data_IF_605092173670
#
_entry.id   IF_605092173670
#
_cell.length_a   1.000
_cell.length_b   1.000
_cell.length_c   1.000
_cell.angle_alpha   90.00
_cell.angle_beta   90.00
_cell.angle_gamma   90.00
#
_symmetry.space_group_name_H-M   'P 1'
#
loop_
_entity.id
_entity.type
_entity.pdbx_description
1 polymer ?
#
# COMPACT_ATOMS: atom_id res chain seq x y z
N UNK A 1 -0.29 -0.49 19.06
CA UNK A 1 -1.71 -0.70 18.67
C UNK A 1 -2.42 0.57 19.48
N UNK A 2 -3.52 1.56 19.53
CA UNK A 2 -4.13 1.73 20.62
C UNK A 2 -5.29 2.19 19.70
N UNK A 3 -6.77 2.79 20.18
CA UNK A 3 -7.56 3.09 20.24
C UNK A 3 -7.47 4.50 19.92
N UNK A 4 -8.12 4.90 18.65
CA UNK A 4 -7.92 6.13 18.50
C UNK A 4 -8.30 7.59 18.87
N UNK A 5 -10.03 7.16 19.95
CA UNK A 5 -10.20 8.34 20.50
C UNK A 5 -9.90 8.08 22.08
N UNK A 6 -9.07 7.21 22.59
CA UNK A 6 -8.88 6.89 23.80
C UNK A 6 -7.20 8.29 23.84
N UNK A 7 -6.16 7.87 23.03
CA UNK A 7 -4.85 8.63 22.89
C UNK A 7 -4.93 10.43 22.71
N UNK A 8 -3.96 10.42 23.40
CA UNK A 8 -3.69 12.18 24.03
C UNK A 8 -3.83 13.10 22.53
N UNK A 9 -3.91 13.96 22.43
CA UNK A 9 -4.29 14.94 21.62
C UNK A 9 -2.92 14.67 20.53
N UNK A 10 -2.07 15.06 20.94
CA UNK A 10 -0.35 15.35 20.75
C UNK A 10 -0.01 14.18 19.89
N UNK A 11 -0.64 12.69 20.28
CA UNK A 11 -0.43 11.59 19.43
C UNK A 11 -1.49 11.14 18.35
N UNK A 12 -2.45 12.21 18.40
CA UNK A 12 -3.11 11.60 17.34
C UNK A 12 -2.91 13.09 16.56
N UNK A 13 -2.08 14.13 16.60
CA UNK A 13 -1.63 15.31 15.91
C UNK A 13 -0.36 14.42 15.04
N UNK A 14 0.47 13.74 15.59
CA UNK A 14 1.35 13.16 15.03
C UNK A 14 1.52 11.99 14.00
N UNK A 15 0.00 11.40 14.57
CA UNK A 15 -0.42 10.35 13.70
C UNK A 15 -0.89 11.15 12.43
N UNK A 16 -1.64 12.45 12.38
CA UNK A 16 -1.96 12.81 11.43
C UNK A 16 -0.91 13.57 10.12
N UNK A 17 0.10 14.02 10.87
CA UNK A 17 0.87 14.91 10.44
C UNK A 17 2.04 13.48 9.17
N UNK A 18 2.04 12.50 10.36
CA UNK A 18 3.20 11.43 9.56
C UNK A 18 2.04 10.82 8.40
N UNK A 19 0.76 10.81 8.52
CA UNK A 19 0.03 10.50 7.23
C UNK A 19 -0.09 11.54 6.08
N UNK A 20 -0.02 12.50 6.37
CA UNK A 20 0.44 13.80 5.38
C UNK A 20 1.80 13.47 5.06
N UNK A 21 2.55 13.57 5.82
CA UNK A 21 4.02 13.07 5.19
C UNK A 21 4.71 12.33 4.16
N UNK A 22 3.75 10.94 4.56
CA UNK A 22 4.05 10.27 3.68
C UNK A 22 3.08 10.47 2.29
N UNK A 23 1.76 10.59 2.27
CA UNK A 23 1.13 11.40 1.15
C UNK A 23 2.45 12.09 0.09
N UNK A 24 3.29 12.84 0.90
CA UNK A 24 4.37 13.86 0.55
C UNK A 24 5.44 13.56 -0.36
N UNK A 25 5.81 11.85 0.58
CA UNK A 25 7.04 11.63 0.75
C UNK A 25 7.33 10.25 -0.90
N UNK A 26 7.99 10.57 -2.09
CA UNK A 26 8.59 9.76 -2.68
C UNK A 26 8.54 8.48 -2.08
N UNK A 27 8.40 7.33 -1.97
CA UNK A 27 8.68 5.63 -1.62
C UNK A 27 10.19 5.88 -2.24
N UNK A 28 11.20 5.34 -1.89
CA UNK A 28 12.54 5.08 -1.78
C UNK A 28 12.94 3.83 -2.10
N UNK A 29 12.16 2.84 -1.79
CA UNK A 29 12.21 1.62 -1.74
C UNK A 29 11.41 1.07 -3.19
N UNK A 30 10.09 1.66 -3.83
CA UNK A 30 9.68 0.79 -4.26
C UNK A 30 8.66 2.39 -5.42
N UNK A 31 8.93 1.39 -6.68
CA UNK A 31 8.26 1.93 -7.65
C UNK A 31 6.81 1.18 -8.30
N UNK A 32 5.89 1.76 -8.55
CA UNK A 32 4.42 0.77 -9.25
C UNK A 32 4.84 0.65 -10.67
N UNK A 33 4.16 -0.73 -11.07
CA UNK A 33 3.78 -0.64 -12.68
C UNK A 33 2.82 0.14 -13.09
N UNK A 34 3.19 0.66 -14.21
CA UNK A 34 2.55 1.45 -14.97
C UNK A 34 1.69 0.75 -16.47
N UNK A 35 2.04 -0.60 -16.74
CA UNK A 35 1.85 -1.57 -17.56
C UNK A 35 2.20 -2.57 -17.36
N UNK A 36 1.55 -3.58 -18.16
CA UNK A 36 1.45 -4.49 -18.25
C UNK A 36 2.84 -5.55 -18.59
N UNK A 37 3.55 -6.73 -18.55
CA UNK A 37 4.53 -7.70 -18.04
C UNK A 37 4.70 -7.50 -19.98
N UNK A 38 3.47 -8.17 -20.58
CA UNK A 38 3.72 -7.45 -22.24
C UNK A 38 3.55 -6.36 -22.79
N UNK A 39 3.21 -5.42 -22.29
CA UNK A 39 3.32 -3.76 -22.98
C UNK A 39 5.35 -3.36 -22.36
N UNK A 40 5.75 -4.28 -21.56
CA UNK A 40 6.93 -3.83 -20.84
C UNK A 40 7.52 -4.39 -22.01
N UNK A 41 7.32 -5.12 -22.95
CA UNK A 41 8.52 -5.86 -24.04
C UNK A 41 9.07 -7.30 -23.27
N UNK A 42 8.18 -8.13 -22.41
CA UNK A 42 8.30 -9.21 -21.85
C UNK A 42 9.76 -8.27 -20.51
N UNK A 43 10.13 -7.45 -20.34
CA UNK A 43 11.24 -7.00 -19.47
C UNK A 43 11.90 -6.01 -19.75
N UNK A 44 12.16 -5.84 -21.30
CA UNK A 44 13.36 -5.22 -22.01
C UNK A 44 12.58 -3.44 -21.94
N UNK A 45 11.78 -3.44 -21.57
CA UNK A 45 10.95 -1.60 -21.74
C UNK A 45 10.47 -1.40 -20.60
N UNK A 46 11.32 -1.50 -19.22
CA UNK A 46 10.17 -1.05 -18.05
C UNK A 46 9.15 -0.08 -18.31
N UNK A 47 8.09 0.00 -17.16
CA UNK A 47 6.97 0.87 -17.13
C UNK A 47 7.03 1.38 -16.08
N UNK A 48 7.42 1.78 -15.14
CA UNK A 48 7.10 2.35 -13.84
C UNK A 48 7.23 3.70 -13.39
N UNK A 49 6.55 3.65 -12.64
CA UNK A 49 6.42 5.47 -12.05
C UNK A 49 6.70 5.25 -10.77
N UNK A 50 7.56 6.41 -10.16
CA UNK A 50 7.23 7.03 -8.91
C UNK A 50 5.92 7.15 -7.95
N UNK A 51 5.95 6.33 -6.51
CA UNK A 51 4.92 7.15 -6.43
C UNK A 51 5.17 7.28 -4.34
N UNK A 52 4.04 7.73 -3.89
CA UNK A 52 4.33 8.49 -2.27
C UNK A 52 3.97 7.73 -1.77
N UNK A 53 4.21 7.92 -0.17
CA UNK A 53 4.64 6.26 0.33
C UNK A 53 2.63 6.03 0.76
N UNK A 54 1.88 6.79 1.34
CA UNK A 54 0.52 7.01 1.07
C UNK A 54 -0.22 6.47 -0.09
N UNK A 55 0.16 6.51 -1.39
CA UNK A 55 -0.05 6.28 -2.82
C UNK A 55 0.00 4.30 -2.92
N UNK A 56 1.48 4.33 -2.25
CA UNK A 56 1.62 3.01 -2.65
C UNK A 56 0.83 2.23 -1.92
N UNK A 57 0.63 2.27 -1.12
CA UNK A 57 -0.41 1.22 -0.27
C UNK A 57 -1.44 1.27 -0.66
N UNK A 58 -2.35 2.28 -1.37
CA UNK A 58 -3.71 2.09 -2.23
C UNK A 58 -3.69 1.77 -3.30
N UNK A 59 -2.47 1.66 -3.90
CA UNK A 59 -2.11 0.99 -4.93
C UNK A 59 -1.97 -0.64 -5.04
N UNK A 60 -1.18 -0.83 -3.97
CA UNK A 60 -0.95 -2.58 -3.49
C UNK A 60 -2.49 -3.05 -3.54
N UNK A 61 -3.14 -2.08 -2.69
CA UNK A 61 -4.88 -2.72 -2.70
C UNK A 61 -5.32 -2.78 -3.84
N UNK A 62 -5.26 -1.97 -4.49
CA UNK A 62 -6.22 -1.88 -6.08
C UNK A 62 -5.79 -3.28 -6.47
N UNK A 63 -4.23 -2.88 -6.88
CA UNK A 63 -3.98 -4.03 -7.29
C UNK A 63 -4.37 -5.62 -7.77
N UNK A 64 -4.20 -5.96 -5.84
CA UNK A 64 -5.00 -7.00 -5.34
C UNK A 64 -6.48 -7.50 -5.47
N UNK A 65 -7.01 -6.17 -5.95
CA UNK A 65 -8.78 -6.23 -5.78
C UNK A 65 -9.23 -6.05 -6.85
N UNK A 66 -8.31 -5.52 -8.31
CA UNK A 66 -8.86 -5.10 -9.72
C UNK A 66 -9.00 -7.25 -10.11
N UNK A 67 -9.69 -6.77 -11.16
CA UNK A 67 -9.94 -7.73 -12.42
C UNK A 67 -8.48 -8.19 -12.78
N UNK A 68 -8.64 -9.07 -12.96
CA UNK A 68 -6.92 -10.16 -13.60
C UNK A 68 -7.12 -9.96 -15.07
N UNK A 69 -6.12 -9.62 -15.04
CA UNK A 69 -5.45 -10.10 -17.00
C UNK A 69 -5.24 -11.34 -17.02
N UNK A 70 -6.02 -11.85 -18.35
CA UNK A 70 -5.12 -12.97 -18.84
C UNK A 70 -4.67 -13.44 -20.06
N UNK A 71 -4.31 -14.70 -20.55
CA UNK A 71 -3.60 -14.42 -21.81
C UNK A 71 -4.73 -14.36 -22.66
N UNK A 72 -4.19 -13.12 -23.96
CA UNK A 72 -5.22 -13.24 -25.34
C UNK A 72 -6.14 -12.49 -25.17
N UNK A 73 -6.21 -11.32 -24.35
CA UNK A 73 -7.11 -9.92 -23.84
C UNK A 73 -7.79 -10.79 -23.26
N UNK A 74 -8.02 -11.59 -22.37
CA UNK A 74 -8.84 -12.09 -21.83
C UNK A 74 -9.00 -11.33 -20.27
N UNK A 75 -9.63 -11.06 -19.44
CA UNK A 75 -10.17 -10.35 -18.10
C UNK A 75 -10.98 -11.70 -17.24
N UNK A 76 -10.12 -12.30 -15.57
CA UNK A 76 -11.15 -12.62 -15.40
C UNK A 76 -11.60 -11.62 -14.52
N UNK A 77 -12.83 -11.58 -14.52
CA UNK A 77 -13.53 -10.24 -13.55
C UNK A 77 -14.06 -10.77 -12.32
N UNK A 78 -13.84 -10.27 -11.20
CA UNK A 78 -15.01 -10.05 -9.85
C UNK A 78 -13.27 -11.31 -9.63
N UNK A 79 -12.43 -11.08 -9.27
CA UNK A 79 -11.66 -11.95 -8.70
C UNK A 79 -10.91 -10.80 -8.01
N UNK A 80 -10.70 -11.69 -6.38
CA UNK A 80 -10.30 -10.87 -5.66
C UNK A 80 -8.93 -11.45 -4.85
N UNK A 81 -7.53 -11.38 -4.78
CA UNK A 81 -6.44 -11.30 -3.95
C UNK A 81 -6.37 -11.24 -2.92
N UNK A 82 -7.19 -10.52 -1.97
CA UNK A 82 -7.17 -9.60 -1.00
C UNK A 82 -8.37 -9.45 -0.39
N UNK A 83 -9.54 -10.07 -0.47
CA UNK A 83 -11.17 -10.50 -0.11
C UNK A 83 -11.33 -11.86 -0.17
N UNK A 84 -13.25 -11.90 -0.05
CA UNK A 84 -13.51 -13.13 -0.03
C UNK A 84 -12.56 -14.55 -0.05
N UNK A 85 -11.85 -14.83 0.45
CA UNK A 85 -11.23 -15.73 0.65
C UNK A 85 -10.65 -16.02 2.09
N UNK A 86 -10.09 -17.03 2.51
CA UNK A 86 -9.09 -17.29 3.65
C UNK A 86 -7.46 -16.33 4.13
N UNK A 87 -7.22 -15.73 2.68
CA UNK A 87 -5.97 -14.88 2.80
C UNK A 87 -6.82 -13.43 2.88
N UNK A 88 -7.92 -13.14 3.27
CA UNK A 88 -8.62 -11.56 3.67
C UNK A 88 -7.76 -10.88 5.19
N UNK A 89 -7.56 -11.77 5.82
CA UNK A 89 -7.35 -11.26 7.30
C UNK A 89 -5.44 -11.94 7.26
N UNK A 90 -5.07 -12.46 6.77
CA UNK A 90 -3.74 -12.28 6.87
C UNK A 90 -2.90 -11.60 5.47
N UNK A 91 -3.65 -11.36 4.60
CA UNK A 91 -3.03 -10.22 3.54
C UNK A 91 -3.06 -8.88 3.91
N UNK A 92 -4.21 -8.13 4.72
CA UNK A 92 -4.59 -7.13 5.37
C UNK A 92 -3.65 -6.92 6.18
N UNK A 93 -3.48 -8.23 7.09
CA UNK A 93 -2.59 -8.19 8.53
C UNK A 93 -1.05 -7.51 8.14
N UNK A 94 0.04 -8.08 6.98
CA UNK A 94 0.80 -8.00 6.32
C UNK A 94 0.65 -6.42 5.48
N UNK A 95 -0.32 -6.14 5.35
CA UNK A 95 -0.29 -4.62 4.48
C UNK A 95 -0.31 -3.49 5.61
N UNK A 96 -1.11 -3.88 6.74
CA UNK A 96 -0.90 -2.85 7.58
C UNK A 96 0.66 -2.67 8.52
N UNK A 97 1.36 -3.92 8.67
CA UNK A 97 2.47 -4.21 8.80
C UNK A 97 3.72 -3.32 7.91
N UNK A 98 3.62 -3.52 6.71
CA UNK A 98 4.41 -2.99 5.64
C UNK A 98 4.03 -1.41 5.82
N UNK A 99 3.01 -0.99 5.80
CA UNK A 99 2.44 -0.19 6.01
C UNK A 99 3.03 1.41 7.41
N UNK A 100 2.61 0.41 8.48
CA UNK A 100 3.47 1.03 9.82
C UNK A 100 4.97 1.30 9.45
N UNK A 101 6.01 0.30 8.80
CA UNK A 101 6.92 -0.18 8.67
C UNK A 101 7.64 1.18 8.07
N UNK A 102 6.98 1.16 6.81
CA UNK A 102 7.57 2.77 5.60
C UNK A 102 7.14 3.76 6.28
N UNK A 103 6.55 3.72 7.00
CA UNK A 103 6.30 5.19 7.99
C UNK A 103 7.10 5.58 8.92
N UNK A 104 7.64 4.42 10.19
CA UNK A 104 8.39 4.30 10.68
C UNK A 104 9.88 4.72 9.89
N UNK A 105 10.23 4.09 8.98
CA UNK A 105 11.48 4.50 8.12
C UNK A 105 11.34 5.99 7.49
N UNK A 106 10.40 6.51 7.12
CA UNK A 106 10.53 7.91 6.43
C UNK A 106 10.24 8.71 7.85
N UNK A 107 9.89 8.74 8.80
CA UNK A 107 9.69 9.46 9.84
C UNK A 107 11.24 9.60 11.09
N UNK A 108 11.87 7.98 11.02
CA UNK A 108 12.99 8.02 11.90
C UNK A 108 12.38 7.21 13.28
N UNK A 109 10.56 7.54 13.91
CA UNK A 109 10.56 6.84 14.63
C UNK A 109 9.94 5.30 14.65
N UNK A 110 10.51 4.89 15.14
CA UNK A 110 10.66 3.46 15.42
C UNK A 110 9.61 3.04 16.28
N UNK A 111 9.22 3.45 16.99
CA UNK A 111 8.16 3.24 17.83
C UNK A 111 6.29 3.89 17.52
N UNK A 112 6.44 4.56 16.61
CA UNK A 112 4.94 4.83 15.68
C UNK A 112 4.32 3.43 15.16
N UNK A 113 3.00 3.58 15.56
CA UNK A 113 1.98 2.53 15.63
C UNK A 113 1.07 3.20 14.97
N UNK A 114 -0.07 2.31 13.56
CA UNK A 114 -1.23 2.91 13.77
C UNK A 114 -2.20 2.94 14.61
N UNK A 115 -3.18 3.63 15.56
CA UNK A 115 -4.26 3.38 15.70
C UNK A 115 -5.01 2.36 15.12
N UNK A 116 -6.00 2.09 15.75
CA UNK A 116 -7.25 1.39 15.23
C UNK A 116 -8.91 2.50 16.15
N UNK A 117 -9.52 2.12 15.11
CA UNK A 117 -10.97 2.75 15.12
C UNK A 117 -11.71 1.66 15.95
#
# INVERSE_FOLDING_TARGET
RKEIFRIPTAEKEKFIAYLNLAKRSISQDFVIATGTYEQMSNGSNPLFADINVYDLFTWIHYYASRDAFLEGDLVWRDVDFAHEAPGFVPWHRYFLLLWEREIQKLTGDEDFTIPYW
#
